data_IF_779415928412
#
_entry.id   IF_779415928412
#
_cell.length_a   1.000
_cell.length_b   1.000
_cell.length_c   1.000
_cell.angle_alpha   90.00
_cell.angle_beta   90.00
_cell.angle_gamma   90.00
#
_symmetry.space_group_name_H-M   'P 1'
#
loop_
_entity.id
_entity.type
_entity.pdbx_description
1 polymer ?
#
# COMPACT_ATOMS: atom_id res chain seq x y z
N UNK A 1 -0.11 -14.83 15.56
CA UNK A 1 -0.81 -15.52 15.04
C UNK A 1 -1.35 -17.04 15.10
N UNK A 2 -1.51 -17.58 14.04
CA UNK A 2 -2.29 -18.93 14.45
C UNK A 2 -1.29 -19.84 14.72
N UNK A 3 -1.85 -21.00 15.41
CA UNK A 3 -0.54 -21.77 15.93
C UNK A 3 -0.29 -22.81 14.80
N UNK A 4 -1.16 -22.78 14.12
CA UNK A 4 -0.75 -23.70 13.08
C UNK A 4 -0.40 -23.25 11.34
N UNK A 5 -0.73 -22.17 11.64
CA UNK A 5 -0.07 -20.94 10.40
C UNK A 5 1.41 -21.88 10.02
N UNK A 6 2.34 -21.96 10.56
CA UNK A 6 3.99 -22.06 10.35
C UNK A 6 3.59 -23.54 9.20
N UNK A 7 3.26 -24.47 10.18
CA UNK A 7 2.97 -26.03 9.69
C UNK A 7 2.15 -26.06 8.27
N UNK A 8 1.08 -25.65 8.23
CA UNK A 8 0.41 -25.09 7.09
C UNK A 8 0.63 -24.63 5.46
N UNK A 9 1.12 -23.61 6.41
CA UNK A 9 2.00 -22.42 5.10
C UNK A 9 2.91 -23.29 4.45
N UNK A 10 3.86 -23.83 4.97
CA UNK A 10 5.32 -24.62 4.67
C UNK A 10 4.66 -25.66 4.10
N UNK A 11 3.31 -26.67 4.38
CA UNK A 11 3.20 -27.64 3.79
C UNK A 11 2.73 -27.33 1.88
N UNK A 12 1.68 -25.85 2.52
CA UNK A 12 1.46 -25.61 1.06
C UNK A 12 2.50 -24.89 0.23
N UNK A 13 3.73 -24.59 1.02
CA UNK A 13 4.43 -24.01 0.19
C UNK A 13 5.32 -25.18 -0.82
N UNK A 14 5.44 -26.55 0.32
CA UNK A 14 5.81 -27.68 -0.58
C UNK A 14 5.41 -28.21 -1.52
N UNK A 15 4.00 -28.36 -1.44
CA UNK A 15 3.24 -28.89 -2.40
C UNK A 15 2.84 -28.02 -3.88
N UNK A 16 3.06 -26.94 -3.77
CA UNK A 16 3.13 -26.16 -4.72
C UNK A 16 4.19 -25.59 -5.52
N UNK A 17 5.24 -26.25 -4.66
CA UNK A 17 6.37 -25.54 -4.97
C UNK A 17 6.90 -23.84 -5.11
N UNK A 18 6.15 -23.58 -4.27
CA UNK A 18 5.91 -22.03 -3.97
C UNK A 18 7.07 -21.18 -3.39
N UNK A 19 7.94 -20.30 -4.15
CA UNK A 19 8.98 -19.38 -3.14
C UNK A 19 8.77 -18.35 -1.81
N UNK A 20 7.20 -18.15 -2.36
CA UNK A 20 6.33 -17.53 -1.62
C UNK A 20 5.12 -17.74 -1.25
N UNK A 21 4.39 -17.46 -0.11
CA UNK A 21 2.98 -17.78 -0.01
C UNK A 21 2.05 -16.48 0.68
N UNK A 22 0.90 -15.92 0.09
CA UNK A 22 0.62 -15.18 0.59
C UNK A 22 -0.52 -15.61 1.07
N UNK A 23 -1.35 -15.04 2.37
CA UNK A 23 -2.21 -15.39 2.84
C UNK A 23 -3.49 -14.07 3.34
N UNK A 24 -4.18 -14.48 4.22
CA UNK A 24 -4.66 -13.29 4.60
C UNK A 24 -5.09 -13.02 6.50
N UNK A 25 -5.30 -11.72 6.86
CA UNK A 25 -4.87 -11.39 8.56
C UNK A 25 -6.70 -11.25 8.59
N UNK A 26 -6.80 -11.25 9.97
CA UNK A 26 -7.75 -10.61 10.70
C UNK A 26 -7.19 -9.32 10.68
N UNK A 27 -8.33 -8.72 10.90
CA UNK A 27 -8.09 -6.87 11.61
C UNK A 27 -9.27 -6.96 12.74
N UNK A 28 -7.90 -6.37 13.69
CA UNK A 28 -8.29 -6.06 14.96
C UNK A 28 -8.29 -4.76 15.86
N UNK A 29 -9.46 -3.72 15.80
CA UNK A 29 -8.99 -2.95 16.88
C UNK A 29 -8.96 -2.98 18.54
N UNK A 30 -8.84 -4.13 19.17
CA UNK A 30 -9.10 -4.45 20.71
C UNK A 30 -10.23 -4.70 20.47
N UNK A 31 -11.43 -4.26 20.57
CA UNK A 31 -12.21 -4.44 20.64
C UNK A 31 -13.46 -5.20 19.78
N UNK A 32 -13.53 -4.92 18.32
CA UNK A 32 -13.72 -6.15 16.97
C UNK A 32 -12.82 -6.60 16.83
N UNK A 33 -12.76 -7.73 15.84
CA UNK A 33 -12.42 -8.58 15.12
C UNK A 33 -13.01 -8.98 14.05
N UNK A 34 -12.51 -8.79 12.65
CA UNK A 34 -13.22 -9.04 11.69
C UNK A 34 -11.82 -9.77 10.98
N UNK A 35 -12.38 -10.80 10.00
CA UNK A 35 -11.04 -11.31 8.74
C UNK A 35 -11.42 -10.09 7.75
N UNK A 36 -10.11 -9.87 7.40
CA UNK A 36 -10.08 -9.34 6.20
C UNK A 36 -10.69 -9.59 5.24
N UNK A 37 -11.03 -8.35 4.25
CA UNK A 37 -11.35 -9.77 2.78
C UNK A 37 -10.64 -10.19 2.17
N UNK A 38 -10.89 -11.63 1.76
CA UNK A 38 -10.00 -12.09 1.31
C UNK A 38 -8.83 -11.46 -0.54
N UNK A 39 -7.51 -11.56 0.42
CA UNK A 39 -6.60 -10.98 -0.85
C UNK A 39 -7.04 -11.64 -2.29
N UNK A 40 -7.79 -10.68 -2.83
CA UNK A 40 -7.83 -11.12 -4.27
C UNK A 40 -6.01 -11.27 -5.40
N UNK A 41 -5.62 -12.47 -4.95
CA UNK A 41 -3.76 -12.83 -5.27
C UNK A 41 -4.03 -14.03 -5.88
N UNK A 42 -3.97 -13.99 -7.25
CA UNK A 42 -3.85 -14.92 -8.33
C UNK A 42 -2.68 -15.70 -8.21
N UNK A 43 -2.93 -16.99 -7.87
CA UNK A 43 -1.63 -17.60 -7.44
C UNK A 43 -1.00 -17.96 -9.21
N UNK A 44 0.64 -17.66 -9.57
CA UNK A 44 1.64 -17.92 -10.16
C UNK A 44 1.17 -17.14 -11.09
N UNK A 45 0.64 -15.77 -10.88
CA UNK A 45 0.28 -14.36 -11.81
C UNK A 45 1.13 -13.50 -11.22
N UNK A 46 2.62 -13.23 -11.93
CA UNK A 46 3.49 -12.28 -11.06
C UNK A 46 2.97 -11.13 -11.40
N UNK A 47 2.71 -10.59 -12.92
CA UNK A 47 2.13 -9.36 -13.41
C UNK A 47 0.81 -8.93 -12.59
N UNK A 48 0.02 -9.81 -12.16
CA UNK A 48 -1.25 -9.18 -11.60
C UNK A 48 -1.15 -9.34 -10.06
N UNK A 49 0.21 -9.38 -9.76
CA UNK A 49 0.27 -9.44 -8.32
C UNK A 49 1.00 -8.16 -7.84
N UNK A 50 2.13 -8.16 -8.62
CA UNK A 50 3.08 -6.14 -9.25
C UNK A 50 2.56 -5.69 -9.35
N UNK A 51 1.09 -5.59 -10.34
CA UNK A 51 0.37 -4.64 -10.13
C UNK A 51 -0.69 -4.35 -9.19
N UNK A 52 -1.18 -5.27 -8.49
CA UNK A 52 -1.83 -4.84 -7.92
C UNK A 52 -1.49 -4.64 -6.65
N UNK A 53 0.32 -4.82 -5.97
CA UNK A 53 0.97 -4.42 -4.94
C UNK A 53 1.43 -2.98 -5.46
N UNK A 54 1.65 -2.26 -6.77
CA UNK A 54 2.01 -1.18 -7.32
C UNK A 54 0.89 0.08 -7.18
N UNK A 55 -0.24 -0.85 -7.84
CA UNK A 55 -1.80 0.48 -7.36
C UNK A 55 -2.21 0.71 -6.26
N UNK A 56 -1.71 -0.32 -5.12
CA UNK A 56 -2.28 -0.13 -3.80
C UNK A 56 -3.19 -1.05 -3.44
N UNK A 57 -4.08 -1.71 -4.41
CA UNK A 57 -4.76 -2.93 -4.33
C UNK A 57 -4.54 -3.80 -3.03
N UNK A 58 -3.58 -4.50 -3.49
CA UNK A 58 -2.94 -5.12 -1.99
C UNK A 58 -2.44 -4.54 -1.41
N UNK A 59 -2.47 -5.15 0.06
CA UNK A 59 -1.32 -4.45 1.24
C UNK A 59 -0.22 -4.92 0.87
N UNK A 60 0.95 -4.59 0.54
CA UNK A 60 2.52 -4.63 0.63
C UNK A 60 2.98 -4.98 1.88
N UNK A 61 2.21 -5.82 2.61
CA UNK A 61 3.06 -6.02 4.13
C UNK A 61 3.63 -7.18 4.26
N UNK A 62 4.63 -7.60 4.49
CA UNK A 62 5.56 -8.99 5.21
C UNK A 62 4.94 -9.62 6.20
N UNK A 63 4.09 -9.35 6.59
CA UNK A 63 3.39 -10.29 7.86
C UNK A 63 2.30 -10.75 7.27
N UNK A 64 2.25 -10.71 5.99
CA UNK A 64 0.69 -11.58 5.57
C UNK A 64 1.49 -12.58 4.31
N UNK A 65 2.91 -12.75 4.62
CA UNK A 65 3.47 -13.87 3.33
C UNK A 65 4.04 -14.63 4.28
N UNK A 66 4.48 -16.18 3.73
CA UNK A 66 5.54 -16.94 4.09
C UNK A 66 6.66 -17.07 2.90
N UNK A 67 7.79 -16.52 3.01
CA UNK A 67 8.62 -16.38 2.37
C UNK A 67 10.25 -16.74 2.48
N UNK A 68 10.85 -17.32 1.15
CA UNK A 68 11.96 -18.16 1.09
C UNK A 68 12.55 -17.28 1.47
N UNK A 69 13.66 -17.82 2.25
CA UNK A 69 14.88 -16.67 3.36
C UNK A 69 15.76 -16.19 1.52
N UNK A 70 16.57 -17.40 0.94
CA UNK A 70 17.27 -16.85 -0.19
C UNK A 70 16.60 -15.94 -1.50
N UNK A 71 15.17 -15.57 -1.42
CA UNK A 71 14.78 -14.29 -2.13
C UNK A 71 15.25 -13.16 -1.55
N UNK A 72 15.60 -13.08 -0.23
CA UNK A 72 16.43 -11.72 0.38
C UNK A 72 17.54 -11.55 0.14
N UNK A 73 18.47 -12.40 -1.06
CA UNK A 73 19.72 -12.72 -1.66
C UNK A 73 20.08 -11.10 -1.94
N UNK A 74 20.95 -10.09 -2.25
CA UNK A 74 20.83 -9.55 -2.80
C UNK A 74 19.50 -8.14 -3.01
N UNK A 75 18.60 -8.32 -2.20
CA UNK A 75 18.00 -7.12 -2.27
C UNK A 75 18.32 -6.17 -1.55
N UNK A 76 17.91 -4.58 -1.73
CA UNK A 76 18.33 -3.24 -1.47
C UNK A 76 16.70 -2.73 -0.11
N UNK A 77 17.51 -3.31 1.42
CA UNK A 77 16.52 -3.15 2.38
C UNK A 77 16.14 -1.58 2.57
N UNK A 78 15.22 -0.84 2.58
CA UNK A 78 14.34 0.49 3.04
C UNK A 78 15.26 0.98 3.77
N UNK A 79 15.15 2.17 4.33
CA UNK A 79 16.17 3.12 5.10
C UNK A 79 14.74 3.85 6.45
N UNK A 80 13.84 4.11 5.71
CA UNK A 80 12.16 4.89 6.03
C UNK A 80 11.56 3.74 6.46
N UNK A 81 10.53 4.65 7.38
CA UNK A 81 9.95 3.71 8.00
C UNK A 81 8.18 3.50 6.99
N UNK A 82 7.99 4.71 6.60
CA UNK A 82 7.14 4.88 5.52
C UNK A 82 6.96 4.01 4.37
N UNK A 83 6.23 2.73 4.57
CA UNK A 83 6.13 1.83 3.03
C UNK A 83 7.47 1.17 2.79
N UNK A 84 7.96 0.94 3.35
CA UNK A 84 9.20 0.02 3.81
C UNK A 84 8.87 -1.36 3.42
N UNK A 85 7.84 -2.26 3.90
CA UNK A 85 7.07 -3.12 3.58
C UNK A 85 6.61 -3.22 2.14
N UNK A 86 6.27 -2.62 1.82
CA UNK A 86 6.10 -2.47 0.36
C UNK A 86 7.21 -2.44 -0.64
N UNK A 87 8.56 -1.69 -0.62
CA UNK A 87 9.61 -1.80 -1.30
C UNK A 87 10.36 -2.73 -1.19
N UNK A 88 10.03 -3.29 0.36
CA UNK A 88 10.62 -4.64 0.11
C UNK A 88 10.19 -6.08 -0.49
N UNK A 89 8.50 -6.06 -0.49
CA UNK A 89 7.88 -7.06 -1.29
C UNK A 89 8.10 -7.00 -2.49
N UNK A 90 7.90 -6.09 -2.97
CA UNK A 90 8.44 -5.59 -4.56
C UNK A 90 9.29 -6.40 -5.10
N UNK A 91 10.66 -6.44 -4.10
CA UNK A 91 11.47 -6.58 -4.55
C UNK A 91 11.44 -8.59 -4.68
N UNK A 92 10.68 -8.66 -3.55
CA UNK A 92 10.80 -10.24 -3.38
C UNK A 92 9.71 -10.94 -4.61
N UNK A 93 8.84 -10.10 -4.88
CA UNK A 93 8.10 -10.94 -5.61
C UNK A 93 8.39 -11.16 -7.20
N UNK A 94 9.11 -10.00 -7.19
CA UNK A 94 10.21 -10.15 -8.39
C UNK A 94 11.00 -11.64 -8.90
N UNK A 95 11.96 -11.46 -7.53
CA UNK A 95 12.93 -12.34 -7.23
C UNK A 95 12.51 -14.35 -7.42
N UNK A 96 11.14 -13.85 -6.67
CA UNK A 96 10.30 -15.54 -6.38
C UNK A 96 9.88 -15.99 -8.31
N UNK A 97 10.02 -17.22 -8.26
CA UNK A 97 9.56 -17.85 -9.75
C UNK A 97 7.77 -18.06 -9.43
N UNK A 98 7.54 -18.73 -8.27
CA UNK A 98 6.08 -19.24 -7.82
C UNK A 98 5.84 -18.64 -6.78
N UNK A 99 4.31 -18.15 -6.79
CA UNK A 99 3.78 -17.52 -5.85
C UNK A 99 2.36 -18.15 -5.37
N UNK A 100 2.28 -18.77 -4.30
CA UNK A 100 1.07 -19.28 -3.59
C UNK A 100 0.04 -18.37 -3.14
N UNK A 101 -1.45 -18.73 -3.06
CA UNK A 101 -2.31 -17.95 -2.32
C UNK A 101 -3.02 -19.04 -1.31
N UNK A 102 -2.70 -18.81 -0.15
CA UNK A 102 -3.97 -19.47 0.30
C UNK A 102 -4.38 -18.80 1.29
N UNK A 103 -5.73 -18.90 0.96
CA UNK A 103 -7.41 -18.20 1.55
C UNK A 103 -7.78 -18.36 3.12
N UNK A 104 -6.69 -18.17 3.86
CA UNK A 104 -7.50 -18.36 4.91
C UNK A 104 -6.07 -17.56 6.01
N UNK A 105 -7.01 -16.86 7.10
CA UNK A 105 -6.62 -15.73 7.86
C UNK A 105 -5.58 -16.37 9.00
N UNK A 106 -4.40 -15.87 9.06
CA UNK A 106 -3.48 -16.85 9.76
C UNK A 106 -2.83 -15.45 11.21
N UNK A 107 -2.92 -14.33 10.07
CA UNK A 107 -1.90 -13.28 11.47
C UNK A 107 -3.72 -12.23 11.93
N UNK A 108 -3.52 -11.94 13.10
CA UNK A 108 -4.15 -10.92 13.97
C UNK A 108 -3.45 -9.29 14.03
N UNK A 109 -3.63 -8.78 12.75
CA UNK A 109 -3.31 -7.52 12.45
C UNK A 109 -3.71 -6.21 13.56
N UNK A 110 -3.45 -6.25 14.67
CA UNK A 110 -3.90 -5.51 15.06
C UNK A 110 -3.59 -3.21 14.81
N UNK A 111 -4.26 -2.89 14.50
CA UNK A 111 -4.32 -1.41 14.34
C UNK A 111 -5.19 -0.35 15.29
N UNK A 112 -4.36 0.29 15.81
CA UNK A 112 -4.90 1.28 16.96
C UNK A 112 -5.42 2.79 16.29
N UNK A 113 -6.98 2.77 16.44
CA UNK A 113 -7.91 3.94 16.02
C UNK A 113 -7.83 5.36 16.44
N UNK A 114 -6.54 5.18 17.70
CA UNK A 114 -5.91 5.99 18.12
C UNK A 114 -4.51 6.68 17.89
N UNK A 115 -4.12 5.85 17.00
CA UNK A 115 -2.88 5.90 16.39
C UNK A 115 -2.88 7.57 15.85
N UNK A 116 -1.59 8.09 16.76
CA UNK A 116 -0.95 9.60 16.15
C UNK A 116 -0.60 9.46 14.64
N UNK A 117 -0.10 8.40 14.12
CA UNK A 117 0.50 8.12 12.82
C UNK A 117 -1.02 8.12 11.53
N UNK A 118 -2.40 8.09 12.31
CA UNK A 118 -3.18 8.70 11.53
C UNK A 118 -3.80 9.84 11.79
N UNK A 119 -3.42 10.60 12.93
CA UNK A 119 -4.21 12.03 13.44
C UNK A 119 -2.96 13.16 13.77
N UNK A 120 -1.54 13.02 12.93
CA UNK A 120 -0.44 13.73 13.64
C UNK A 120 -0.87 15.41 12.56
N UNK A 121 -0.02 16.39 13.13
CA UNK A 121 0.28 17.46 12.84
C UNK A 121 0.41 17.44 11.30
N UNK A 122 0.50 18.64 10.61
CA UNK A 122 0.71 18.83 9.08
C UNK A 122 2.54 18.69 8.72
N UNK A 123 3.63 18.81 9.90
CA UNK A 123 4.24 18.54 9.83
C UNK A 123 4.76 17.10 10.15
N UNK A 124 4.01 16.45 10.76
CA UNK A 124 4.41 14.63 10.92
C UNK A 124 3.79 14.43 9.16
N UNK A 125 2.97 14.53 9.08
CA UNK A 125 2.16 14.30 7.60
C UNK A 125 3.59 14.98 6.52
N UNK A 126 4.34 15.83 6.61
CA UNK A 126 5.15 16.20 5.44
C UNK A 126 5.93 14.78 5.90
N UNK A 127 6.32 15.20 7.11
CA UNK A 127 7.85 13.98 7.39
C UNK A 127 7.42 12.24 6.73
N UNK A 128 6.62 12.02 7.09
CA UNK A 128 6.16 10.73 6.21
C UNK A 128 5.70 10.92 4.99
N UNK A 129 5.60 11.85 4.29
CA UNK A 129 5.64 12.06 2.45
C UNK A 129 6.59 11.43 2.40
N UNK A 130 7.78 12.51 2.59
CA UNK A 130 9.06 12.58 2.98
C UNK A 130 9.59 10.97 2.69
N UNK A 131 9.33 10.53 4.01
CA UNK A 131 10.25 9.16 4.37
C UNK A 131 9.11 7.91 3.30
N UNK A 132 7.99 7.96 2.28
CA UNK A 132 7.49 7.46 1.78
C UNK A 132 7.86 8.13 0.46
N UNK A 133 8.62 8.85 -0.15
CA UNK A 133 9.27 9.19 -1.28
C UNK A 133 10.58 8.49 -1.71
N UNK A 134 11.70 8.88 -0.48
CA UNK A 134 12.38 7.66 -0.58
C UNK A 134 12.47 6.19 -0.33
N UNK A 135 11.43 5.99 -0.14
CA UNK A 135 11.06 4.23 -0.61
C UNK A 135 10.34 4.14 -1.61
N UNK A 136 9.27 4.81 -2.14
CA UNK A 136 9.14 5.15 -3.49
C UNK A 136 10.30 5.29 -4.82
N UNK A 137 10.95 6.00 -4.57
CA UNK A 137 12.61 6.09 -5.37
C UNK A 137 13.38 4.79 -5.29
N UNK A 138 13.44 3.90 -4.29
CA UNK A 138 13.78 2.63 -3.79
C UNK A 138 12.87 1.73 -5.42
N UNK A 139 11.70 1.98 -5.21
CA UNK A 139 10.82 1.15 -6.15
C UNK A 139 10.67 1.24 -7.35
N UNK A 140 11.56 2.67 -7.23
CA UNK A 140 11.39 3.23 -9.03
C UNK A 140 12.68 2.95 -9.35
N UNK A 141 13.72 2.78 -8.46
CA UNK A 141 15.58 2.76 -9.14
C UNK A 141 15.04 1.15 -9.68
N UNK A 142 14.24 0.29 -8.77
CA UNK A 142 14.20 -1.00 -8.90
C UNK A 142 13.96 -1.63 -10.15
N UNK A 143 12.70 -1.22 -10.57
CA UNK A 143 11.91 -1.18 -11.76
C UNK A 143 12.87 -0.56 -13.11
N UNK A 144 13.19 0.30 -12.66
CA UNK A 144 14.18 0.92 -13.84
C UNK A 144 15.39 -0.10 -13.98
N UNK A 145 15.89 -0.33 -12.96
CA UNK A 145 17.05 -1.87 -12.77
C UNK A 145 16.88 -2.89 -13.84
N UNK A 146 15.72 -3.00 -13.43
CA UNK A 146 14.76 -4.24 -14.44
C UNK A 146 14.06 -4.25 -15.80
N UNK A 147 14.36 -3.08 -15.97
CA UNK A 147 13.54 -2.67 -17.58
C UNK A 147 11.96 -2.33 -17.63
N UNK A 148 11.23 -2.53 -16.71
CA UNK A 148 9.68 -3.14 -16.42
C UNK A 148 9.23 -1.49 -15.80
N UNK A 149 10.26 -0.45 -15.54
CA UNK A 149 9.57 0.12 -14.98
C UNK A 149 8.19 1.56 -16.11
N UNK A 150 8.27 1.16 -17.29
CA UNK A 150 7.79 1.82 -17.80
C UNK A 150 6.07 1.32 -17.87
N UNK A 151 6.32 -0.55 -18.42
CA UNK A 151 5.06 -1.16 -17.97
C UNK A 151 4.37 -1.24 -16.86
N UNK A 152 4.57 -0.34 -15.47
CA UNK A 152 3.76 -0.12 -14.51
C UNK A 152 3.66 0.94 -14.33
N UNK A 153 3.69 2.13 -15.50
CA UNK A 153 3.51 3.50 -15.44
C UNK A 153 2.14 3.93 -14.19
N UNK A 154 1.07 3.39 -15.39
CA UNK A 154 -0.24 3.38 -14.63
C UNK A 154 0.37 3.42 -12.99
N UNK A 155 0.38 2.21 -12.50
CA UNK A 155 0.62 1.88 -11.27
C UNK A 155 1.23 2.97 -10.48
N UNK A 156 2.20 3.28 -10.73
CA UNK A 156 3.54 4.40 -9.89
C UNK A 156 2.88 5.39 -10.36
N UNK A 157 1.66 5.88 -11.13
CA UNK A 157 1.13 7.29 -10.61
C UNK A 157 0.14 6.74 -10.04
N UNK A 158 -1.06 5.63 -9.50
CA UNK A 158 -1.46 5.57 -8.36
C UNK A 158 -0.23 5.80 -6.98
N UNK A 159 0.93 5.27 -6.93
CA UNK A 159 1.50 5.67 -5.93
C UNK A 159 1.38 6.76 -5.91
N UNK A 160 1.99 7.60 -6.77
CA UNK A 160 2.40 8.86 -6.82
C UNK A 160 1.18 9.79 -6.05
N UNK A 161 -0.15 9.81 -7.14
CA UNK A 161 -1.36 9.99 -6.05
C UNK A 161 -1.66 9.94 -4.53
N UNK A 162 -2.13 8.65 -4.53
CA UNK A 162 -1.50 8.25 -2.95
C UNK A 162 -0.36 9.11 -1.96
N UNK A 163 0.51 9.62 -2.48
CA UNK A 163 1.14 10.29 -1.52
C UNK A 163 1.10 11.21 -1.56
N UNK A 164 0.32 12.43 -2.37
CA UNK A 164 -0.01 13.41 -2.06
C UNK A 164 -1.73 13.68 -1.15
N UNK A 165 -2.21 11.91 -0.80
CA UNK A 165 -3.42 12.35 0.02
C UNK A 165 -3.03 12.67 1.77
N UNK A 166 -1.34 12.27 2.00
CA UNK A 166 -1.06 12.62 3.49
C UNK A 166 -1.03 13.77 3.77
N UNK A 167 -1.48 14.90 2.89
CA UNK A 167 -1.72 16.04 3.28
C UNK A 167 -2.97 16.64 2.98
N UNK A 168 -3.52 15.93 2.16
CA UNK A 168 -5.38 16.30 2.01
C UNK A 168 -5.85 16.77 3.33
N UNK A 169 -6.32 16.78 4.43
CA UNK A 169 -6.24 17.00 5.69
C UNK A 169 -6.24 18.94 6.00
N UNK A 170 -5.05 19.43 5.25
CA UNK A 170 -4.27 20.40 5.38
C UNK A 170 -4.77 21.61 5.10
N UNK A 171 -5.00 20.89 3.39
CA UNK A 171 -5.21 21.64 1.99
C UNK A 171 -5.57 23.22 2.33
N UNK A 172 -6.25 23.39 3.39
CA UNK A 172 -6.37 24.60 3.60
C UNK A 172 -6.04 25.71 4.17
N UNK A 173 -4.35 24.94 4.42
CA UNK A 173 -3.11 26.07 4.77
C UNK A 173 -2.40 25.93 3.50
N UNK A 174 -2.48 27.50 2.89
CA UNK A 174 -1.74 27.99 1.79
C UNK A 174 -0.01 27.07 1.58
N UNK A 175 0.52 27.00 2.53
CA UNK A 175 2.07 26.12 2.88
C UNK A 175 2.00 24.94 2.04
N UNK A 176 0.67 23.97 2.93
CA UNK A 176 0.44 22.77 2.56
C UNK A 176 0.32 22.54 1.12
N UNK A 177 -1.01 23.24 0.59
CA UNK A 177 -1.57 22.96 -0.56
C UNK A 177 0.12 23.20 -2.13
N UNK A 178 0.12 24.10 -1.78
CA UNK A 178 1.83 24.48 -2.56
C UNK A 178 2.65 23.20 -2.29
N UNK A 179 3.15 22.50 -1.34
CA UNK A 179 3.69 21.12 -1.29
C UNK A 179 3.10 20.11 -2.01
N UNK A 180 1.71 19.91 -1.54
CA UNK A 180 0.31 19.34 -2.36
C UNK A 180 0.88 19.30 -3.38
N UNK A 181 1.19 20.16 -4.65
CA UNK A 181 1.12 20.87 -6.35
C UNK A 181 2.50 20.79 -6.34
N UNK A 182 3.25 20.34 -5.43
CA UNK A 182 5.00 20.13 -6.26
C UNK A 182 5.23 18.82 -5.83
N UNK A 183 4.33 18.07 -5.29
CA UNK A 183 4.81 16.41 -4.87
C UNK A 183 4.52 15.98 -6.39
N UNK A 184 5.28 15.34 -6.80
CA UNK A 184 5.24 14.87 -8.20
C UNK A 184 4.06 15.60 -9.47
N UNK A 185 4.67 16.74 -9.83
CA UNK A 185 4.22 18.08 -9.88
C UNK A 185 3.98 17.15 -11.99
N UNK A 186 4.73 16.25 -12.30
CA UNK A 186 4.24 15.57 -13.62
C UNK A 186 2.67 14.94 -13.61
N UNK A 187 1.80 14.50 -12.23
CA UNK A 187 0.70 14.14 -12.01
C UNK A 187 -0.42 15.15 -12.00
N UNK A 188 -0.80 15.67 -13.04
CA UNK A 188 -2.18 16.03 -13.13
C UNK A 188 -3.72 15.53 -13.30
N UNK A 189 -4.54 16.51 -13.67
CA UNK A 189 -6.22 15.73 -13.94
C UNK A 189 -6.23 15.15 -14.54
N UNK A 190 -5.62 15.54 -15.86
CA UNK A 190 -5.81 14.49 -17.70
C UNK A 190 -5.20 13.31 -16.72
N UNK A 191 -3.79 12.88 -16.41
CA UNK A 191 -2.81 11.72 -16.30
C UNK A 191 -4.29 10.94 -14.90
N UNK A 192 -4.84 11.98 -14.12
CA UNK A 192 -5.17 10.74 -13.19
C UNK A 192 -6.74 10.22 -13.65
N UNK A 193 -7.49 11.36 -14.53
CA UNK A 193 -8.73 10.72 -15.51
C UNK A 193 -8.23 9.15 -15.89
N UNK A 194 -7.57 9.86 -16.91
CA UNK A 194 -6.94 8.52 -17.87
C UNK A 194 -6.63 7.43 -16.94
N UNK A 195 -6.07 6.87 -16.05
CA UNK A 195 -5.84 5.84 -15.38
C UNK A 195 -6.70 5.24 -15.40
N UNK A 196 -6.49 3.82 -15.93
CA UNK A 196 -7.40 2.16 -15.72
C UNK A 196 -7.49 1.97 -14.69
N UNK A 197 -6.87 1.70 -13.57
CA UNK A 197 -5.96 0.95 -12.59
C UNK A 197 -6.46 1.56 -11.47
N UNK A 198 -6.46 3.23 -11.77
CA UNK A 198 -6.78 3.89 -10.51
C UNK A 198 -8.39 3.22 -9.86
N UNK A 199 -9.00 3.53 -8.47
CA UNK A 199 -9.41 3.31 -7.66
C UNK A 199 -10.17 4.55 -8.11
N UNK A 200 -11.63 4.33 -8.74
CA UNK A 200 -12.72 5.19 -8.51
C UNK A 200 -12.48 6.61 -7.21
N UNK A 201 -12.62 6.07 -6.00
CA UNK A 201 -12.57 6.73 -4.50
C UNK A 201 -11.32 7.86 -4.76
N UNK A 202 -10.21 6.95 -4.94
CA UNK A 202 -8.85 7.60 -4.91
C UNK A 202 -8.78 9.22 -6.43
N UNK A 203 -9.53 8.99 -7.05
CA UNK A 203 -9.77 9.80 -8.08
C UNK A 203 -10.96 11.14 -7.76
N UNK A 204 -11.77 10.63 -7.06
CA UNK A 204 -12.78 11.64 -6.29
C UNK A 204 -12.03 12.34 -5.05
N UNK A 205 -10.88 11.32 -4.43
CA UNK A 205 -10.39 12.58 -3.32
C UNK A 205 -9.11 13.00 -3.86
N UNK A 206 -8.54 12.65 -5.03
CA UNK A 206 -7.56 14.02 -5.75
C UNK A 206 -8.67 14.82 -5.92
N UNK A 207 -9.66 15.17 -6.89
CA UNK A 207 -10.11 16.01 -7.04
C UNK A 207 -10.73 17.12 -5.87
N UNK A 208 -11.39 16.27 -5.01
CA UNK A 208 -11.75 17.13 -3.78
C UNK A 208 -10.51 17.71 -3.08
N UNK A 209 -9.70 17.36 -3.21
CA UNK A 209 -8.14 17.79 -2.93
C UNK A 209 -7.80 19.03 -3.62
N UNK A 210 -8.21 18.61 -4.68
CA UNK A 210 -7.48 19.93 -5.63
C UNK A 210 -8.70 21.22 -5.27
N UNK A 211 -9.91 20.46 -5.36
CA UNK A 211 -10.48 21.88 -5.60
C UNK A 211 -10.87 22.43 -4.05
N UNK A 212 -10.07 21.72 -2.78
CA UNK A 212 -9.74 22.33 -1.16
C UNK A 212 -11.11 21.48 -0.77
N UNK A 213 -11.94 21.19 -1.02
CA UNK A 213 -13.03 20.59 -0.43
C UNK A 213 -13.17 19.44 0.17
N UNK A 214 -11.91 18.49 -0.10
CA UNK A 214 -11.60 16.93 0.98
C UNK A 214 -11.82 17.13 2.28
N UNK A 215 -11.18 18.11 2.93
CA UNK A 215 -11.40 18.36 4.48
C UNK A 215 -12.40 18.54 4.86
N UNK A 216 -13.55 18.73 3.90
CA UNK A 216 -15.20 19.59 4.42
C UNK A 216 -15.78 18.01 4.42
N UNK A 217 -15.55 17.03 3.25
CA UNK A 217 -16.14 15.77 2.87
C UNK A 217 -15.45 14.95 4.15
N UNK A 218 -14.21 15.11 4.50
CA UNK A 218 -13.70 14.19 5.27
C UNK A 218 -14.35 14.30 7.05
N UNK A 219 -14.96 15.80 7.32
CA UNK A 219 -15.31 16.71 8.50
C UNK A 219 -17.08 15.44 8.53
N UNK A 220 -17.19 15.93 7.75
CA UNK A 220 -19.43 15.43 7.38
C UNK A 220 -18.70 13.77 7.64
N UNK A 221 -18.03 13.00 7.10
CA UNK A 221 -17.91 11.91 6.94
C UNK A 221 -17.92 11.43 8.55
N UNK A 222 -16.98 11.89 9.08
CA UNK A 222 -16.75 11.59 10.20
C UNK A 222 -17.73 11.88 11.55
N UNK A 223 -18.51 13.43 11.46
CA UNK A 223 -19.66 13.23 12.08
C UNK A 223 -20.78 11.99 11.82
N UNK A 224 -21.34 11.88 10.58
CA UNK A 224 -21.87 10.84 10.32
C UNK A 224 -21.86 9.41 10.47
N UNK A 225 -20.24 9.09 10.57
CA UNK A 225 -20.06 8.10 11.61
C UNK A 225 -20.33 8.05 12.90
N UNK A 226 -19.68 8.99 13.67
CA UNK A 226 -20.32 9.28 15.19
C UNK A 226 -21.90 9.30 15.64
N UNK A 227 -22.87 9.43 14.75
CA UNK A 227 -24.26 9.70 14.54
C UNK A 227 -24.70 8.32 14.36
N UNK A 228 -24.01 7.49 13.94
CA UNK A 228 -24.14 6.25 13.85
C UNK A 228 -23.92 4.97 14.60
N UNK A 229 -23.07 5.65 15.64
CA UNK A 229 -23.04 4.35 16.97
C UNK A 229 -24.34 4.77 17.79
#
# INVERSE_FOLDING_TARGET
>A
MDVHAIKELYTFALSGHYDMVFYDFYRSDGVSTYASAPRKVSTNNKDFLMSSLLCGRLMGSLCGALIKRSLYDGITFPRQNMNEDLATIIQLVWNSRNVGYLMKPFYYYFFNPASITSYGSAEIQINKLNQRKENLDLIFTFLRSKGIYEKYTDEINALKVGSRMYLDRYMLMPRIRRIWHNTYPEINSITVIRHSKMRTLSKIEYFGSLLGVYPIFKYLKNIWKDLRK
#
